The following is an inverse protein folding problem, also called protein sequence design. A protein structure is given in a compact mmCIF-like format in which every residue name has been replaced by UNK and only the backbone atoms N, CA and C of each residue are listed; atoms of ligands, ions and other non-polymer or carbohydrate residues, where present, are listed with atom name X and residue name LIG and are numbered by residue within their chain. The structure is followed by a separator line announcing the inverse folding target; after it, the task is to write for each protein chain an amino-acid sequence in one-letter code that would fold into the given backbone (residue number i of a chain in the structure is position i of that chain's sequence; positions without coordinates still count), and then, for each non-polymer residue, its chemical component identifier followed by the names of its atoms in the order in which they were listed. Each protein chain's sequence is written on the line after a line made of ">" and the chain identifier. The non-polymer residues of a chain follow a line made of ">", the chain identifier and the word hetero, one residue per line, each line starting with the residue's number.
data_IF_099351672258
#
_entry.id   IF_099351672258
#
_cell.length_a   1.000
_cell.length_b   1.000
_cell.length_c   1.000
_cell.angle_alpha   90.00
_cell.angle_beta   90.00
_cell.angle_gamma   90.00
#
_symmetry.space_group_name_H-M   'P 1'
#
loop_
_entity.id
_entity.type
_entity.pdbx_description
1 polymer ?
#
# COMPACT_ATOMS: atom_id res chain seq x y z
N UNK A 1 15.88 -19.15 -2.12
CA UNK A 1 16.33 -18.60 -3.18
C UNK A 1 17.08 -17.06 -3.04
N UNK A 2 18.41 -17.02 -3.61
CA UNK A 2 19.44 -16.26 -3.43
C UNK A 2 19.20 -15.28 -4.19
N UNK A 3 18.97 -14.30 -4.30
CA UNK A 3 18.57 -12.85 -4.95
C UNK A 3 19.88 -11.98 -4.49
N UNK A 4 20.43 -10.89 -5.82
CA UNK A 4 21.03 -10.06 -5.94
C UNK A 4 20.88 -8.73 -6.36
N UNK A 5 21.11 -7.85 -5.35
CA UNK A 5 20.88 -6.59 -5.60
C UNK A 5 22.20 -5.39 -5.59
N UNK A 6 21.85 -4.22 -5.95
CA UNK A 6 22.52 -3.14 -5.97
C UNK A 6 22.39 -2.48 -4.78
N UNK A 7 23.23 -2.87 -3.46
CA UNK A 7 22.45 -2.08 -2.17
C UNK A 7 23.51 -0.43 -2.24
N UNK A 8 22.61 0.56 -1.31
CA UNK A 8 23.55 2.36 -1.36
C UNK A 8 25.02 1.95 -1.34
N UNK A 9 25.47 1.04 -0.72
CA UNK A 9 27.12 1.01 -0.69
C UNK A 9 27.33 0.93 -2.37
N UNK A 10 26.65 0.87 -3.38
CA UNK A 10 27.50 0.83 -4.62
C UNK A 10 27.82 -0.72 -5.10
N UNK A 11 27.49 -2.05 -4.27
CA UNK A 11 28.07 -3.06 -4.18
C UNK A 11 26.67 -3.94 -4.81
N UNK A 12 26.97 -4.64 -5.59
CA UNK A 12 25.99 -6.07 -5.25
C UNK A 12 26.02 -6.93 -4.04
N UNK A 13 24.81 -7.56 -3.73
CA UNK A 13 25.18 -8.00 -2.60
C UNK A 13 23.45 -8.63 -2.54
N UNK A 14 23.53 -9.71 -1.52
CA UNK A 14 22.39 -10.64 -1.19
C UNK A 14 21.40 -9.66 -0.88
N UNK A 15 20.16 -10.09 -1.62
CA UNK A 15 18.82 -9.40 -1.11
C UNK A 15 17.76 -10.15 -1.11
N UNK A 16 16.66 -9.90 -0.49
CA UNK A 16 14.97 -10.82 -0.55
C UNK A 16 15.72 -12.22 -0.19
N UNK A 17 16.55 -12.53 0.72
CA UNK A 17 16.56 -14.27 1.25
C UNK A 17 15.80 -14.19 2.04
N UNK A 18 14.15 -14.53 1.92
CA UNK A 18 13.14 -14.69 2.01
C UNK A 18 12.88 -15.72 2.81
N UNK A 19 12.25 -16.09 4.07
CA UNK A 19 11.88 -17.31 4.60
C UNK A 19 10.15 -17.03 4.89
N UNK A 20 9.50 -17.88 4.00
CA UNK A 20 7.89 -17.52 4.21
C UNK A 20 7.29 -19.43 4.96
N UNK A 21 6.55 -18.59 6.12
CA UNK A 21 5.77 -19.37 6.95
C UNK A 21 4.43 -19.09 6.75
N UNK A 22 3.66 -20.53 6.61
CA UNK A 22 2.27 -20.22 6.70
C UNK A 22 1.32 -21.16 7.67
N UNK A 23 0.23 -20.47 8.37
CA UNK A 23 -0.91 -21.20 9.09
C UNK A 23 -0.86 -23.07 8.54
N UNK A 24 -0.56 -23.57 9.62
CA UNK A 24 -0.78 -25.23 9.35
C UNK A 24 -2.02 -25.73 8.51
N UNK A 25 -2.06 -26.46 7.34
CA UNK A 25 -2.80 -26.81 6.45
C UNK A 25 -3.75 -25.67 5.60
N UNK A 26 -2.66 -24.39 5.30
CA UNK A 26 -3.28 -23.67 4.71
C UNK A 26 -2.63 -22.73 3.62
N UNK A 27 -2.86 -22.02 3.03
CA UNK A 27 -2.19 -20.84 1.93
C UNK A 27 -2.16 -19.76 2.28
N UNK A 28 -2.72 -19.26 3.84
CA UNK A 28 -2.65 -18.13 4.45
C UNK A 28 -1.03 -18.40 4.88
N UNK A 29 -0.39 -17.13 4.44
CA UNK A 29 1.28 -16.68 4.83
C UNK A 29 1.16 -15.88 6.41
N UNK A 30 1.69 -16.41 6.88
CA UNK A 30 1.72 -15.75 8.81
C UNK A 30 2.69 -14.71 8.85
N UNK A 31 4.00 -14.91 8.31
CA UNK A 31 5.10 -14.45 8.57
C UNK A 31 6.04 -14.41 7.39
N UNK A 32 6.84 -13.54 6.98
CA UNK A 32 8.31 -13.49 6.13
C UNK A 32 9.17 -13.58 6.99
N UNK A 33 10.11 -13.61 7.02
CA UNK A 33 11.11 -13.34 7.50
C UNK A 33 12.93 -13.37 6.53
N UNK A 34 13.31 -11.99 6.65
CA UNK A 34 14.10 -11.20 6.16
C UNK A 34 15.47 -12.18 6.48
N UNK A 35 16.07 -12.80 6.08
CA UNK A 35 17.37 -13.69 6.33
C UNK A 35 19.02 -13.21 6.08
N UNK A 36 18.67 -12.32 5.40
CA UNK A 36 19.58 -10.90 5.27
C UNK A 36 18.97 -9.41 5.69
N UNK A 37 20.23 -8.73 6.81
CA UNK A 37 20.02 -8.03 7.77
C UNK A 37 18.97 -6.45 6.59
N UNK A 38 18.09 -5.75 6.53
CA UNK A 38 17.48 -4.77 6.06
C UNK A 38 18.11 -3.49 6.58
N UNK A 39 19.03 -3.08 5.42
CA UNK A 39 19.32 -1.61 6.09
C UNK A 39 18.37 -0.17 5.93
N UNK A 40 18.73 0.33 6.97
CA UNK A 40 16.94 1.38 7.12
C UNK A 40 18.05 2.46 5.72
N UNK A 41 19.40 1.98 5.18
CA UNK A 41 19.30 2.78 3.56
C UNK A 41 18.90 2.24 2.71
N UNK A 42 18.11 0.51 2.97
CA UNK A 42 17.38 -0.04 1.60
C UNK A 42 16.19 0.76 1.33
N UNK A 43 16.65 1.82 0.09
CA UNK A 43 15.49 2.62 -0.05
C UNK A 43 14.85 2.14 -1.59
N UNK A 44 15.33 0.56 -2.36
CA UNK A 44 15.99 0.75 -3.88
C UNK A 44 14.39 -0.84 -3.49
N UNK A 45 13.12 -0.85 -2.81
CA UNK A 45 12.26 -1.82 -2.57
C UNK A 45 12.44 -2.80 -2.20
N UNK A 46 13.29 -3.31 -1.68
CA UNK A 46 13.47 -4.74 -0.81
C UNK A 46 12.58 -4.62 0.24
N UNK A 47 12.13 -6.09 0.38
CA UNK A 47 11.03 -6.65 1.61
C UNK A 47 11.85 -5.92 2.84
N UNK A 48 11.17 -5.43 3.83
CA UNK A 48 11.36 -4.48 4.67
C UNK A 48 10.82 -5.75 6.12
N UNK A 49 11.85 -6.00 6.47
CA UNK A 49 11.33 -7.29 7.95
C UNK A 49 11.04 -6.23 8.62
N UNK A 50 10.12 -5.46 9.29
CA UNK A 50 9.90 -4.75 10.33
C UNK A 50 9.22 -4.89 11.35
N UNK A 51 8.62 -6.35 11.74
CA UNK A 51 8.23 -7.08 12.74
C UNK A 51 8.67 -8.32 12.94
N UNK A 52 8.82 -8.73 14.03
CA UNK A 52 9.25 -10.12 14.50
C UNK A 52 8.90 -10.84 15.42
N UNK A 53 7.40 -10.80 15.10
CA UNK A 53 6.19 -11.89 15.67
C UNK A 53 5.89 -13.40 15.04
N UNK A 54 5.57 -14.17 15.94
CA UNK A 54 4.87 -15.45 15.37
C UNK A 54 4.19 -15.20 14.27
N UNK A 55 2.87 -14.13 14.60
CA UNK A 55 2.11 -14.03 13.35
C UNK A 55 2.78 -12.30 13.24
N UNK A 56 2.43 -12.39 11.60
CA UNK A 56 2.48 -10.70 11.19
C UNK A 56 1.59 -10.18 10.54
N UNK A 57 0.92 -11.23 10.06
CA UNK A 57 -0.18 -11.45 8.63
C UNK A 57 -1.36 -12.07 9.20
N UNK A 58 -2.11 -11.13 9.24
CA UNK A 58 -3.62 -11.56 9.93
C UNK A 58 -4.87 -11.69 8.71
N UNK A 59 -5.78 -12.45 9.17
CA UNK A 59 -7.01 -12.36 8.08
C UNK A 59 -8.21 -12.48 8.65
N UNK A 60 -9.78 -11.58 7.95
CA UNK A 60 -10.64 -12.21 8.56
C UNK A 60 -11.26 -13.57 7.68
N UNK A 61 -11.99 -14.03 8.09
CA UNK A 61 -12.76 -15.36 7.96
C UNK A 61 -13.18 -15.61 6.56
N UNK A 62 -13.85 -14.57 5.79
CA UNK A 62 -13.43 -14.78 4.18
C UNK A 62 -12.34 -14.83 3.52
N UNK A 63 -11.02 -14.75 3.94
CA UNK A 63 -9.69 -14.90 3.43
C UNK A 63 -8.96 -13.54 3.43
N UNK A 64 -9.65 -12.57 3.49
CA UNK A 64 -8.90 -10.94 3.54
C UNK A 64 -7.86 -10.95 4.36
N UNK A 65 -6.88 -9.80 4.19
CA UNK A 65 -5.62 -9.78 4.87
C UNK A 65 -6.23 -8.50 6.21
N UNK A 66 -6.54 -8.56 7.51
CA UNK A 66 -6.85 -7.97 8.21
C UNK A 66 -5.48 -7.25 9.48
N UNK A 67 -4.32 -7.33 8.81
CA UNK A 67 -3.32 -6.91 9.54
C UNK A 67 -2.00 -7.17 9.12
N UNK A 68 -0.98 -6.42 8.77
CA UNK A 68 0.33 -6.55 8.07
C UNK A 68 1.53 -5.63 9.31
N UNK A 69 2.10 -6.69 10.14
CA UNK A 69 3.17 -5.80 11.04
C UNK A 69 4.13 -5.60 10.89
N UNK A 70 4.74 -5.55 9.55
CA UNK A 70 5.77 -5.44 8.49
C UNK A 70 5.57 -4.04 8.31
N UNK A 71 4.42 -3.62 7.57
CA UNK A 71 3.85 -2.26 7.53
C UNK A 71 3.27 -1.15 8.47
N UNK A 72 2.97 -1.53 9.77
CA UNK A 72 2.61 -1.46 10.32
C UNK A 72 1.10 -0.92 10.57
N UNK A 73 0.06 -1.68 9.77
CA UNK A 73 -1.10 -1.61 9.33
C UNK A 73 -1.57 -2.26 10.14
N UNK A 74 -2.41 -1.79 11.26
CA UNK A 74 -2.69 -2.48 12.50
C UNK A 74 -4.40 -2.69 12.03
N UNK A 75 -4.90 -2.79 10.95
CA UNK A 75 -6.26 -2.74 10.70
C UNK A 75 -6.43 -2.31 9.38
N UNK A 76 -7.17 -3.01 8.42
CA UNK A 76 -7.95 -3.22 7.37
C UNK A 76 -9.66 -3.52 7.71
N UNK A 77 -10.20 -3.01 7.45
CA UNK A 77 -11.84 -3.12 7.07
C UNK A 77 -12.42 -3.36 6.04
N UNK A 78 -13.26 -3.77 5.71
CA UNK A 78 -13.50 -4.69 4.26
C UNK A 78 -15.06 -4.14 4.73
N UNK A 79 -15.81 -4.01 3.46
CA UNK A 79 -17.23 -3.30 2.63
C UNK A 79 -17.87 -5.00 2.73
N UNK A 80 -19.40 -5.02 2.63
CA UNK A 80 -19.86 -5.86 2.11
C UNK A 80 -19.71 -6.53 0.75
N UNK A 81 -18.93 -6.07 -0.17
CA UNK A 81 -18.37 -6.52 -1.56
C UNK A 81 -16.86 -7.14 -0.76
N UNK A 82 -16.26 -7.45 -0.03
CA UNK A 82 -15.29 -7.74 0.46
C UNK A 82 -13.94 -6.49 -0.08
N UNK A 83 -14.70 -5.33 -0.20
CA UNK A 83 -13.18 -4.66 -0.63
C UNK A 83 -13.04 -3.63 0.78
N UNK A 84 -11.47 -2.93 0.65
CA UNK A 84 -11.18 -2.65 2.17
C UNK A 84 -11.75 -1.07 1.92
N UNK A 85 -12.24 -0.52 2.97
CA UNK A 85 -13.14 0.28 3.47
C UNK A 85 -12.12 1.41 4.33
N UNK A 86 -11.37 0.81 5.25
CA UNK A 86 -10.82 1.62 5.95
C UNK A 86 -9.49 0.62 6.54
N UNK A 87 -8.34 1.33 6.31
CA UNK A 87 -6.95 1.24 6.58
C UNK A 87 -6.29 2.13 7.85
N UNK A 88 -5.89 1.39 8.65
CA UNK A 88 -5.09 1.94 9.93
C UNK A 88 -3.76 1.90 9.61
N UNK A 89 -2.64 2.58 9.68
CA UNK A 89 -1.53 2.52 10.27
C UNK A 89 -1.02 3.48 11.42
N UNK A 90 -0.12 2.27 12.25
CA UNK A 90 0.21 2.59 13.41
C UNK A 90 0.95 3.74 13.27
N UNK A 91 0.75 5.10 14.14
CA UNK A 91 2.01 6.47 14.06
C UNK A 91 1.86 7.29 12.50
N UNK A 92 1.30 6.71 11.62
CA UNK A 92 1.08 7.24 10.82
C UNK A 92 -0.25 8.15 10.45
N UNK A 93 -1.43 7.38 10.74
CA UNK A 93 -2.68 7.55 10.51
C UNK A 93 -3.90 6.73 9.58
N UNK A 94 -4.22 7.47 8.74
CA UNK A 94 -5.46 6.13 7.97
C UNK A 94 -5.54 6.80 6.53
N UNK A 95 -6.80 5.76 5.85
CA UNK A 95 -7.39 5.40 4.50
C UNK A 95 -8.44 4.87 4.10
N UNK A 96 -9.19 6.02 3.90
CA UNK A 96 -10.53 5.41 3.82
C UNK A 96 -10.81 5.06 2.55
N UNK A 97 -12.08 4.51 2.09
CA UNK A 97 -12.43 4.50 0.67
C UNK A 97 -13.88 4.61 0.85
N UNK A 98 -14.36 4.69 -0.53
CA UNK A 98 -15.94 4.38 -0.98
C UNK A 98 -15.90 3.70 -2.32
N UNK A 99 -16.94 3.11 -2.41
CA UNK A 99 -17.24 2.58 -3.85
C UNK A 99 -18.72 2.74 -4.34
N UNK A 100 -19.27 2.77 -5.19
CA UNK A 100 -20.35 2.46 -5.78
C UNK A 100 -20.84 1.31 -5.67
N UNK A 101 -22.05 0.79 -5.56
CA UNK A 101 -22.71 -1.11 -5.86
C UNK A 101 -22.14 -2.06 -7.10
N UNK A 102 -21.27 -1.25 -7.26
CA UNK A 102 -20.93 -1.77 -8.74
C UNK A 102 -19.47 -2.66 -8.25
N UNK A 103 -18.91 -1.78 -7.50
CA UNK A 103 -17.33 -1.91 -6.29
C UNK A 103 -16.50 -1.29 -7.07
N UNK A 104 -16.76 -0.18 -8.14
CA UNK A 104 -16.22 0.75 -8.26
C UNK A 104 -15.59 2.28 -7.78
N UNK A 105 -14.43 2.03 -7.44
CA UNK A 105 -13.87 3.11 -6.17
C UNK A 105 -14.43 4.52 -6.47
N UNK A 106 -14.96 5.62 -5.75
CA UNK A 106 -15.87 6.67 -6.16
C UNK A 106 -14.64 7.74 -5.01
N UNK A 107 -14.27 7.45 -3.95
CA UNK A 107 -13.28 8.31 -3.21
C UNK A 107 -11.69 7.60 -2.04
N UNK A 108 -11.31 8.17 -2.36
CA UNK A 108 -10.25 7.51 -1.15
C UNK A 108 -8.85 9.33 -0.33
N UNK A 109 -9.89 8.78 0.97
CA UNK A 109 -9.46 9.71 2.06
C UNK A 109 -8.20 9.37 2.54
N UNK A 110 -7.40 10.05 2.32
CA UNK A 110 -6.33 9.75 3.62
C UNK A 110 -6.02 10.58 4.51
N UNK A 111 -5.88 10.50 5.72
CA UNK A 111 -5.39 11.12 7.10
C UNK A 111 -4.19 10.89 7.81
N UNK A 112 -3.21 11.69 7.30
CA UNK A 112 -2.04 11.62 7.45
C UNK A 112 -1.79 12.31 9.01
N UNK A 113 -1.39 11.65 9.63
CA UNK A 113 -1.01 12.36 11.36
C UNK A 113 -0.08 12.27 12.23
N UNK A 114 1.23 12.01 10.88
CA UNK A 114 2.58 12.62 10.91
C UNK A 114 3.21 14.44 11.62
N UNK A 115 1.76 14.89 10.93
CA UNK A 115 2.07 16.68 11.28
C UNK A 115 0.63 16.66 12.17
N UNK A 116 0.87 17.88 12.41
CA UNK A 116 -0.03 18.71 13.44
C UNK A 116 -0.05 20.11 12.76
N UNK A 117 -1.36 20.56 12.16
CA UNK A 117 -2.66 19.44 12.44
C UNK A 117 -2.47 18.01 11.13
N UNK A 118 -3.17 17.02 11.51
CA UNK A 118 -3.30 16.00 10.52
C UNK A 118 -3.69 16.53 8.99
N UNK A 119 -2.65 16.00 8.02
CA UNK A 119 -2.81 16.83 6.78
C UNK A 119 -4.01 15.51 6.01
N UNK A 120 -5.08 15.74 5.44
CA UNK A 120 -6.04 15.33 5.00
C UNK A 120 -6.07 15.69 3.45
N UNK A 121 -5.63 14.15 2.48
CA UNK A 121 -5.94 14.65 1.07
C UNK A 121 -7.24 13.51 0.62
N UNK A 122 -7.91 14.33 -0.33
CA UNK A 122 -8.70 13.42 -0.65
C UNK A 122 -8.83 13.48 -2.24
N UNK A 123 -8.89 11.94 -2.52
CA UNK A 123 -8.75 11.56 -4.17
C UNK A 123 -10.86 11.35 -4.51
N UNK A 124 -10.77 11.58 -5.71
CA UNK A 124 -12.29 11.62 -6.29
C UNK A 124 -11.95 10.39 -7.62
N UNK A 125 -12.66 9.77 -7.86
CA UNK A 125 -12.83 8.94 -9.33
C UNK A 125 -14.11 9.59 -9.58
N UNK A 126 -14.24 9.74 -11.09
CA UNK A 126 -15.93 10.25 -11.37
C UNK A 126 -15.58 9.53 -13.00
N UNK A 127 -15.62 8.61 -13.09
CA UNK A 127 -15.51 7.47 -14.17
C UNK A 127 -14.24 7.79 -14.52
N UNK A 128 -13.44 7.93 -16.10
CA UNK A 128 -11.82 8.10 -16.34
C UNK A 128 -11.51 8.76 -15.30
N UNK A 129 -11.73 10.53 -15.03
CA UNK A 129 -11.27 11.31 -14.56
C UNK A 129 -10.78 11.00 -12.69
N UNK A 130 -9.61 11.74 -12.39
CA UNK A 130 -9.41 11.33 -11.48
C UNK A 130 -9.12 12.84 -10.73
N UNK A 131 -9.31 13.33 -9.64
CA UNK A 131 -9.36 14.27 -8.93
C UNK A 131 -8.74 14.46 -7.55
N UNK A 132 -7.83 15.20 -7.07
CA UNK A 132 -6.76 15.26 -6.16
C UNK A 132 -7.24 16.80 -5.23
N UNK A 133 -7.35 16.91 -4.07
CA UNK A 133 -8.31 18.28 -3.86
C UNK A 133 -9.00 19.07 -4.79
N UNK A 134 -10.17 18.82 -5.25
CA UNK A 134 -11.17 19.31 -6.02
C UNK A 134 -10.49 19.33 -7.70
N UNK A 135 -8.55 19.29 -7.83
CA UNK A 135 -8.02 19.64 -8.93
C UNK A 135 -8.05 18.50 -9.89
N UNK A 136 -8.55 18.26 -11.17
CA UNK A 136 -8.16 17.22 -12.32
C UNK A 136 -6.88 16.88 -12.45
N UNK A 137 -6.26 15.86 -11.76
CA UNK A 137 -4.98 15.41 -12.31
C UNK A 137 -4.89 14.87 -13.39
N UNK A 138 -5.76 13.53 -13.94
CA UNK A 138 -5.33 13.25 -15.20
C UNK A 138 -7.52 12.58 -15.42
N UNK A 139 -7.38 12.29 -16.75
CA UNK A 139 -8.38 11.32 -16.73
C UNK A 139 -7.35 10.25 -17.70
N UNK A 140 -7.84 8.86 -17.93
CA UNK A 140 -7.62 8.08 -18.58
C UNK A 140 -8.56 7.62 -20.21
N UNK A 141 -7.47 7.14 -21.30
CA UNK A 141 -7.68 6.78 -22.21
C UNK A 141 -7.54 5.17 -22.32
N UNK A 142 -7.84 4.64 -23.81
CA UNK A 142 -7.29 3.67 -24.10
C UNK A 142 -6.20 2.72 -24.21
N UNK A 143 -5.38 4.23 -24.66
CA UNK A 143 -3.77 4.84 -24.43
C UNK A 143 -3.00 5.16 -23.47
N UNK A 144 -3.53 4.91 -22.50
CA UNK A 144 -3.18 5.38 -20.99
C UNK A 144 -3.77 6.59 -20.45
N UNK A 145 -3.11 7.65 -20.10
CA UNK A 145 -4.00 9.07 -19.25
C UNK A 145 -3.43 9.90 -20.09
N UNK A 146 -4.14 11.09 -19.69
CA UNK A 146 -3.72 12.60 -20.71
C UNK A 146 -3.87 13.41 -18.98
N UNK A 147 -2.71 14.28 -19.07
CA UNK A 147 -2.26 15.26 -17.99
C UNK A 147 -2.34 16.70 -18.34
N UNK A 148 -2.69 17.27 -17.51
CA UNK A 148 -2.38 18.83 -18.07
C UNK A 148 -0.72 18.78 -17.51
N UNK A 149 -0.05 19.73 -18.68
CA UNK A 149 0.36 20.24 -18.92
C UNK A 149 1.47 20.85 -17.72
N UNK A 150 2.68 20.96 -17.65
CA UNK A 150 3.01 21.85 -16.10
C UNK A 150 3.15 23.61 -16.56
N UNK A 151 2.84 24.25 -17.47
CA UNK A 151 1.97 25.04 -18.11
C UNK A 151 0.94 25.75 -18.31
N UNK A 152 -0.06 24.52 -17.72
CA UNK A 152 -1.73 24.58 -16.95
C UNK A 152 -2.57 24.91 -18.62
N UNK A 153 -2.04 25.03 -20.22
CA UNK A 153 -2.45 25.68 -21.27
C UNK A 153 -3.14 24.41 -22.34
N UNK A 154 -2.47 23.19 -21.73
CA UNK A 154 -2.88 22.01 -22.80
C UNK A 154 -2.56 20.22 -22.12
N UNK A 155 -2.98 19.56 -22.67
CA UNK A 155 -3.17 18.42 -22.56
C UNK A 155 -2.05 17.13 -22.86
N UNK A 156 -2.02 16.70 -21.95
CA UNK A 156 -0.50 15.97 -22.81
C UNK A 156 -0.52 14.36 -22.01
#
# INVERSE_FOLDING_TARGET
>A
MNQYGLKNSGNSAIIDQLAYSYQSNSNKLIKVTGNVPSDSQDQLGDFQDGSNLALEYTYDGNGNMSSDANKKISLIGYNYLNLPDVIRISGKGSIYYSYDASGSKLRKRVVDSTTLPAKVTTTLYVGNAVYTKDTLQFFSTGEGRARPDANRQRWV
#
